data_IF_438530025647
#
_entry.id   IF_438530025647
#
_cell.length_a   1.000
_cell.length_b   1.000
_cell.length_c   1.000
_cell.angle_alpha   90.00
_cell.angle_beta   90.00
_cell.angle_gamma   90.00
#
_symmetry.space_group_name_H-M   'P 1'
#
loop_
_entity.id
_entity.type
_entity.pdbx_description
1 polymer ?
#
# COMPACT_ATOMS: atom_id res chain seq x y z
N UNK A 1 -5.63 12.38 16.13
CA UNK A 1 -4.90 10.86 16.48
C UNK A 1 -3.53 11.57 16.62
N UNK A 2 -2.69 10.43 17.37
CA UNK A 2 -1.75 10.95 17.48
C UNK A 2 -0.69 10.70 17.00
N UNK A 3 0.50 11.22 16.49
CA UNK A 3 1.37 11.10 16.07
C UNK A 3 3.01 10.97 16.39
N UNK A 4 3.17 9.79 16.44
CA UNK A 4 5.00 9.83 16.51
C UNK A 4 5.29 9.56 15.59
N UNK A 5 6.91 10.37 15.22
CA UNK A 5 7.70 10.40 14.41
C UNK A 5 9.06 10.21 14.98
N UNK A 6 9.99 9.01 14.37
CA UNK A 6 11.49 9.41 14.52
C UNK A 6 12.29 9.20 13.43
N UNK A 7 13.32 9.75 13.98
CA UNK A 7 14.37 9.59 13.03
C UNK A 7 15.88 9.39 13.28
N UNK A 8 15.95 7.74 12.36
CA UNK A 8 17.46 7.17 12.93
C UNK A 8 18.10 7.18 11.38
N UNK A 9 19.17 6.99 11.79
CA UNK A 9 20.30 6.71 10.60
C UNK A 9 19.84 5.30 9.88
N UNK A 10 19.97 5.26 8.48
CA UNK A 10 20.00 4.31 7.66
C UNK A 10 18.34 3.99 7.54
N UNK A 11 17.41 4.17 8.58
CA UNK A 11 16.22 3.85 8.04
C UNK A 11 15.34 4.74 7.00
N UNK A 12 15.54 3.77 5.59
CA UNK A 12 15.06 4.96 4.67
C UNK A 12 13.07 5.37 4.52
N UNK A 13 12.37 4.74 5.30
CA UNK A 13 11.03 4.85 5.67
C UNK A 13 10.47 3.77 6.37
N UNK A 14 9.67 3.75 7.43
CA UNK A 14 8.85 2.65 8.16
C UNK A 14 7.48 3.55 8.50
N UNK A 15 6.37 3.74 7.78
CA UNK A 15 4.98 4.18 8.52
C UNK A 15 4.57 2.87 8.83
N UNK A 16 3.61 3.38 10.06
CA UNK A 16 2.70 2.15 11.25
C UNK A 16 1.73 2.90 11.55
N UNK A 17 0.26 2.17 10.95
CA UNK A 17 -0.94 2.51 11.59
C UNK A 17 -1.47 1.97 12.57
N UNK A 18 -1.62 1.84 13.87
CA UNK A 18 -2.34 1.57 14.87
C UNK A 18 -3.99 1.94 15.19
N UNK A 19 -4.69 0.49 15.29
CA UNK A 19 -5.96 0.77 15.90
C UNK A 19 -5.69 -0.56 16.76
N UNK A 20 -6.32 0.34 18.11
CA UNK A 20 -6.51 -0.43 18.99
C UNK A 20 -7.72 -0.67 19.74
N UNK A 21 -8.19 -1.54 20.20
CA UNK A 21 -9.43 -1.90 20.65
C UNK A 21 -9.41 -2.53 22.33
N UNK A 22 -10.19 -2.68 22.79
CA UNK A 22 -9.86 -3.16 24.21
C UNK A 22 -9.08 -4.56 24.12
N UNK A 23 -9.73 -5.09 23.36
CA UNK A 23 -9.19 -6.73 23.29
C UNK A 23 -8.22 -6.80 22.03
N UNK A 24 -8.25 -6.19 21.07
CA UNK A 24 -7.44 -6.49 20.42
C UNK A 24 -6.85 -5.18 19.59
N UNK A 25 -5.98 -5.50 18.76
CA UNK A 25 -4.99 -4.82 18.09
C UNK A 25 -4.92 -5.13 16.48
N UNK A 26 -4.70 -4.00 15.45
CA UNK A 26 -4.88 -4.16 14.29
C UNK A 26 -4.07 -2.91 13.74
N UNK A 27 -2.62 -3.92 12.89
CA UNK A 27 -1.42 -2.98 12.89
C UNK A 27 -1.38 -2.95 11.36
N UNK A 28 -1.14 -1.70 10.84
CA UNK A 28 -0.91 -1.19 9.15
C UNK A 28 0.37 -1.27 9.23
N UNK A 29 1.44 -1.47 8.62
CA UNK A 29 3.08 -1.21 8.39
C UNK A 29 3.13 -1.10 6.77
N UNK A 30 4.11 -0.12 7.03
CA UNK A 30 4.91 -0.04 5.22
C UNK A 30 6.20 0.73 5.31
N UNK A 31 7.17 -0.65 5.05
CA UNK A 31 8.52 -0.53 5.22
C UNK A 31 9.12 -0.50 3.75
N UNK A 32 9.86 0.39 3.64
CA UNK A 32 10.95 0.33 2.67
C UNK A 32 12.15 0.45 2.90
N UNK A 33 12.92 0.00 2.43
CA UNK A 33 14.78 -0.61 2.66
C UNK A 33 15.52 0.48 1.54
N UNK A 34 14.57 1.33 0.73
CA UNK A 34 15.14 2.17 -0.51
C UNK A 34 14.46 2.90 -0.80
N UNK A 35 14.73 3.51 -1.78
CA UNK A 35 13.77 4.62 -2.24
C UNK A 35 13.80 4.06 -3.69
N UNK A 36 14.72 2.80 -4.66
CA UNK A 36 14.35 2.12 -5.48
C UNK A 36 12.58 1.42 -5.55
N UNK A 37 12.12 1.09 -4.21
CA UNK A 37 10.83 0.27 -4.08
C UNK A 37 10.00 1.34 -4.44
N UNK A 38 10.08 2.90 -4.23
CA UNK A 38 9.07 3.92 -5.73
C UNK A 38 9.27 3.67 -6.46
N UNK A 39 10.36 3.61 -7.27
CA UNK A 39 10.72 3.89 -8.42
C UNK A 39 9.91 2.73 -9.64
N UNK A 40 10.38 1.23 -8.96
CA UNK A 40 9.98 0.08 -9.53
C UNK A 40 8.09 0.36 -9.79
N UNK A 41 7.64 0.66 -9.15
CA UNK A 41 6.31 0.83 -9.74
C UNK A 41 5.79 1.59 -11.38
N UNK A 42 6.83 1.81 -11.66
CA UNK A 42 6.75 3.09 -12.72
C UNK A 42 5.92 2.09 -14.04
N UNK A 43 6.24 0.87 -14.72
CA UNK A 43 5.71 -0.17 -15.72
C UNK A 43 4.56 0.46 -15.82
N UNK A 44 3.89 0.12 -14.71
CA UNK A 44 2.29 -0.34 -14.68
C UNK A 44 1.53 1.30 -15.22
N UNK A 45 1.94 2.37 -13.94
CA UNK A 45 1.16 3.43 -14.51
C UNK A 45 1.45 4.20 -15.88
N UNK A 46 3.19 3.81 -16.75
CA UNK A 46 3.00 4.39 -17.95
C UNK A 46 2.37 3.98 -18.77
N UNK A 47 1.96 2.48 -18.92
CA UNK A 47 0.99 1.64 -19.75
C UNK A 47 -0.05 2.36 -19.29
N UNK A 48 -0.91 2.36 -18.27
CA UNK A 48 -2.08 3.12 -17.56
C UNK A 48 -2.67 4.51 -18.16
N UNK A 49 -1.50 5.45 -18.26
CA UNK A 49 -1.81 6.60 -18.74
C UNK A 49 -1.42 6.80 -20.39
N UNK A 50 -0.63 5.94 -20.62
CA UNK A 50 -0.40 5.99 -22.50
C UNK A 50 -2.02 6.10 -23.18
N UNK A 51 -1.45 7.31 -24.06
CA UNK A 51 -2.78 8.15 -25.04
C UNK A 51 -3.79 8.81 -23.80
N UNK A 52 -3.78 8.71 -22.54
CA UNK A 52 -4.86 9.53 -21.68
C UNK A 52 -4.36 10.76 -21.35
N UNK A 53 -5.40 11.64 -21.34
CA UNK A 53 -4.94 13.26 -20.85
C UNK A 53 -6.25 13.76 -19.33
N UNK A 54 -5.25 13.78 -18.54
CA UNK A 54 -5.83 14.28 -17.14
C UNK A 54 -4.98 14.33 -16.13
N UNK A 55 -5.34 14.62 -15.28
CA UNK A 55 -5.02 14.33 -13.68
C UNK A 55 -4.96 12.88 -13.14
N UNK A 56 -3.86 12.12 -12.53
CA UNK A 56 -4.29 10.65 -12.32
C UNK A 56 -3.05 10.45 -11.50
N UNK A 57 -3.71 9.52 -10.30
CA UNK A 57 -3.38 9.32 -8.88
C UNK A 57 -3.27 7.57 -8.57
N UNK A 58 -2.13 7.54 -7.95
CA UNK A 58 -1.97 6.33 -7.61
C UNK A 58 -2.99 5.17 -7.19
N UNK A 59 -4.06 5.60 -6.83
CA UNK A 59 -5.61 5.15 -6.06
C UNK A 59 -6.12 4.83 -7.69
N UNK A 60 -5.63 5.18 -9.21
CA UNK A 60 -6.69 5.21 -10.56
C UNK A 60 -5.58 4.03 -11.10
N UNK A 61 -4.67 4.07 -10.77
CA UNK A 61 -3.49 2.91 -11.56
C UNK A 61 -3.83 1.59 -10.29
N UNK A 62 -3.81 1.59 -9.18
CA UNK A 62 -3.69 0.62 -8.52
C UNK A 62 -5.61 0.23 -8.23
N UNK A 63 -5.61 -0.48 -9.07
CA UNK A 63 -7.06 -0.78 -8.80
C UNK A 63 -7.14 -2.09 -7.50
N UNK A 64 -7.20 -1.16 -6.06
CA UNK A 64 -6.98 -2.03 -4.74
C UNK A 64 -8.44 -2.97 -4.50
N UNK A 65 -9.38 -2.35 -4.97
CA UNK A 65 -10.74 -3.36 -4.82
C UNK A 65 -10.45 -4.29 -5.96
N UNK A 66 -10.04 -4.31 -6.64
CA UNK A 66 -9.86 -5.77 -7.49
C UNK A 66 -8.71 -6.81 -6.76
N UNK A 67 -7.89 -6.35 -6.41
CA UNK A 67 -6.64 -6.58 -5.95
C UNK A 67 -7.38 -7.26 -4.52
N UNK A 68 -8.43 -6.54 -4.01
CA UNK A 68 -8.64 -7.36 -2.54
C UNK A 68 -10.03 -8.17 -2.71
N UNK A 69 -10.88 -7.80 -4.04
CA UNK A 69 -11.81 -9.00 -4.17
C UNK A 69 -11.12 -10.54 -4.33
N UNK A 70 -10.05 -10.12 -5.01
CA UNK A 70 -9.31 -11.44 -5.92
C UNK A 70 -8.42 -11.87 -4.36
N UNK A 71 -7.90 -11.18 -3.46
CA UNK A 71 -7.72 -12.13 -2.11
C UNK A 71 -8.53 -12.79 -0.88
N UNK A 72 -9.63 -12.09 -1.46
CA UNK A 72 -11.11 -12.34 -0.33
C UNK A 72 -11.70 -13.72 -0.86
N UNK A 73 -11.82 -13.88 -2.46
CA UNK A 73 -12.21 -14.91 -2.98
C UNK A 73 -11.43 -15.90 -3.08
N UNK A 74 -10.25 -15.68 -3.00
CA UNK A 74 -8.98 -17.22 -3.26
C UNK A 74 -9.15 -17.20 -1.86
N UNK A 75 -9.21 -16.97 -0.49
CA UNK A 75 -9.47 -17.27 0.71
C UNK A 75 -10.67 -18.28 0.80
N UNK A 76 -11.99 -17.68 0.16
CA UNK A 76 -12.96 -18.47 0.65
C UNK A 76 -13.03 -19.79 -0.40
N UNK A 77 -12.53 -19.72 -1.74
CA UNK A 77 -11.84 -21.12 -2.51
C UNK A 77 -11.01 -21.86 -1.53
N UNK A 78 -10.16 -22.12 -0.76
CA UNK A 78 -9.23 -22.74 0.08
C UNK A 78 -9.66 -23.45 1.06
N UNK A 79 -10.91 -22.48 1.55
CA UNK A 79 -11.68 -22.95 3.18
C UNK A 79 -12.89 -23.83 2.56
N UNK A 80 -13.48 -23.93 1.47
CA UNK A 80 -14.32 -24.93 0.82
C UNK A 80 -14.02 -25.91 0.06
#
# INVERSE_FOLDING_TARGET
MPIQAVRASGVVGKHEVLIIGEDDKIEISHESFSRKAFALRDINPVNYIYKKSGYYEMKDILDLKKILYRYINTFDSVLG
#
